data_IF_648010089931
#
_entry.id   IF_648010089931
#
_cell.length_a   1.000
_cell.length_b   1.000
_cell.length_c   1.000
_cell.angle_alpha   90.00
_cell.angle_beta   90.00
_cell.angle_gamma   90.00
#
_symmetry.space_group_name_H-M   'P 1'
#
loop_
_entity.id
_entity.type
_entity.pdbx_description
1 polymer ?
#
# COMPACT_ATOMS: atom_id res chain seq x y z
N UNK A 1 6.26 -17.94 -2.36
CA UNK A 1 4.88 -17.41 -2.49
C UNK A 1 4.89 -16.02 -2.77
N UNK A 2 4.55 -15.90 -3.93
CA UNK A 2 4.26 -14.62 -4.69
C UNK A 2 2.85 -13.76 -3.89
N UNK A 3 3.09 -12.89 -3.03
CA UNK A 3 2.33 -12.07 -2.40
C UNK A 3 1.26 -11.36 -3.68
N UNK A 4 -0.12 -11.20 -2.78
CA UNK A 4 -1.02 -10.51 -3.81
C UNK A 4 -0.41 -8.94 -4.24
N UNK A 5 -0.43 -8.44 -5.33
CA UNK A 5 0.20 -7.22 -5.83
C UNK A 5 -1.26 -6.51 -6.26
N UNK A 6 -0.71 -5.38 -5.78
CA UNK A 6 -2.15 -3.88 -6.39
C UNK A 6 -1.07 -2.95 -7.23
N UNK A 7 -1.19 -2.93 -8.04
CA UNK A 7 -0.49 -1.76 -9.16
C UNK A 7 -1.51 -0.65 -9.42
N UNK A 8 -0.92 0.67 -8.73
CA UNK A 8 -1.59 1.87 -8.54
C UNK A 8 -0.90 2.68 -9.93
N UNK A 9 0.20 1.92 -10.24
CA UNK A 9 0.52 2.79 -11.45
C UNK A 9 -0.98 3.04 -12.66
N UNK A 10 -1.22 4.48 -12.85
CA UNK A 10 -2.20 5.17 -14.01
C UNK A 10 -3.56 4.98 -13.10
N UNK A 11 -3.25 5.19 -11.63
CA UNK A 11 -4.61 5.37 -10.74
C UNK A 11 -4.89 7.08 -10.32
N UNK A 12 -5.88 7.27 -10.25
CA UNK A 12 -6.09 8.88 -10.05
C UNK A 12 -5.88 8.96 -8.45
N UNK A 13 -5.64 9.66 -8.01
CA UNK A 13 -5.05 9.82 -6.51
C UNK A 13 -6.38 10.19 -5.52
N UNK A 14 -7.59 10.56 -6.42
CA UNK A 14 -8.92 10.49 -5.81
C UNK A 14 -9.37 9.47 -5.73
N UNK A 15 -8.99 8.33 -6.28
CA UNK A 15 -9.33 7.46 -6.25
C UNK A 15 -8.44 6.07 -5.15
N UNK A 16 -7.37 6.59 -4.92
CA UNK A 16 -6.47 5.84 -3.95
C UNK A 16 -6.63 5.29 -2.73
N UNK A 17 -7.34 6.02 -2.03
CA UNK A 17 -7.42 5.47 -0.38
C UNK A 17 -8.87 4.68 -0.88
N UNK A 18 -10.18 4.44 -0.90
CA UNK A 18 -10.59 3.75 -1.82
C UNK A 18 -10.00 1.78 -2.31
N UNK A 19 -9.03 2.64 -3.54
CA UNK A 19 -8.56 0.98 -3.72
C UNK A 19 -7.97 0.77 -2.80
N UNK A 20 -6.57 1.34 -1.94
CA UNK A 20 -5.67 0.61 -1.05
C UNK A 20 -6.58 -0.45 -0.04
N UNK A 21 -7.64 0.50 0.79
CA UNK A 21 -8.25 0.01 1.78
C UNK A 21 -8.90 -0.81 1.08
N UNK A 22 -9.44 -1.44 0.01
CA UNK A 22 -10.16 -2.33 -0.44
C UNK A 22 -9.56 -3.43 -0.38
N UNK A 23 -8.54 -3.37 -1.31
CA UNK A 23 -7.32 -4.62 -1.55
C UNK A 23 -6.77 -4.91 -0.11
N UNK A 24 -6.09 -4.05 1.10
CA UNK A 24 -5.73 -4.95 1.75
C UNK A 24 -6.84 -5.27 3.13
N UNK A 25 -8.09 -4.90 2.96
CA UNK A 25 -9.32 -5.40 3.67
C UNK A 25 -9.52 -7.08 3.14
N UNK A 26 -9.51 -7.10 1.84
CA UNK A 26 -9.87 -8.10 1.08
C UNK A 26 -8.86 -9.56 0.98
N UNK A 27 -7.91 -8.99 1.06
CA UNK A 27 -6.81 -9.73 0.98
C UNK A 27 -5.46 -10.32 2.17
N UNK A 28 -5.20 -11.55 2.31
CA UNK A 28 -4.51 -12.07 3.30
C UNK A 28 -3.19 -11.15 2.95
N UNK A 29 -3.07 -10.65 4.43
CA UNK A 29 -1.33 -10.19 4.41
C UNK A 29 -0.53 -11.61 4.67
N UNK A 30 0.66 -10.69 4.23
CA UNK A 30 1.50 -9.79 3.51
C UNK A 30 0.45 -9.55 2.29
N UNK A 31 1.10 -8.16 1.89
CA UNK A 31 0.38 -7.97 0.08
C UNK A 31 1.15 -6.89 -0.25
N UNK A 32 1.53 -6.52 -1.79
CA UNK A 32 2.48 -5.69 -2.13
C UNK A 32 1.64 -4.77 -2.71
N UNK A 33 2.15 -3.08 -3.13
CA UNK A 33 1.75 -2.55 -3.72
C UNK A 33 2.71 -1.62 -4.33
N UNK A 34 2.69 -1.27 -5.50
CA UNK A 34 3.10 -0.68 -6.31
C UNK A 34 2.81 0.80 -6.35
N UNK A 35 3.42 1.70 -5.78
CA UNK A 35 3.18 2.77 -6.22
C UNK A 35 3.99 4.08 -7.02
N UNK A 36 5.18 3.73 -7.56
CA UNK A 36 6.22 3.84 -8.50
C UNK A 36 6.65 5.30 -8.26
N UNK A 37 6.86 6.31 -8.91
CA UNK A 37 7.61 7.42 -8.15
C UNK A 37 7.04 9.04 -7.99
N UNK A 38 5.54 8.62 -7.88
CA UNK A 38 4.98 9.66 -7.25
C UNK A 38 4.88 9.74 -6.27
N UNK A 39 5.74 10.99 -5.14
CA UNK A 39 5.66 11.29 -3.91
C UNK A 39 4.04 11.70 -3.14
N UNK A 40 3.31 12.08 -4.51
CA UNK A 40 1.99 12.48 -4.01
C UNK A 40 1.46 11.13 -3.51
N UNK A 41 1.57 10.35 -4.71
CA UNK A 41 0.94 8.62 -4.09
C UNK A 41 1.62 8.11 -3.55
N UNK A 42 2.55 8.06 -3.16
CA UNK A 42 3.42 7.71 -1.81
C UNK A 42 2.49 8.15 -0.40
N UNK A 43 2.46 9.23 -0.33
CA UNK A 43 1.72 9.94 0.53
C UNK A 43 1.00 9.06 1.25
N UNK A 44 -0.88 9.62 -0.13
CA UNK A 44 -1.65 8.97 0.09
C UNK A 44 -1.84 7.55 0.50
N UNK A 45 -1.07 6.67 -0.28
CA UNK A 45 -1.11 5.20 -0.02
C UNK A 45 -0.44 4.93 1.56
N UNK A 46 0.36 5.87 2.09
CA UNK A 46 0.65 5.85 3.93
C UNK A 46 -0.17 6.10 4.69
N UNK A 47 -0.66 7.44 4.34
CA UNK A 47 -1.88 7.93 4.74
C UNK A 47 -3.05 7.05 4.85
N UNK A 48 -3.38 5.97 4.02
CA UNK A 48 -4.70 5.04 4.58
C UNK A 48 -3.97 4.00 5.07
N UNK A 49 -3.04 3.44 4.80
CA UNK A 49 -2.82 2.42 5.42
C UNK A 49 -2.24 2.83 6.99
N UNK A 50 -1.85 4.14 7.64
CA UNK A 50 -1.76 4.42 8.63
C UNK A 50 -3.40 4.64 9.58
N UNK A 51 -4.50 5.55 8.57
CA UNK A 51 -5.30 5.85 8.92
C UNK A 51 -5.89 4.10 9.50
N UNK A 52 -5.91 2.99 8.97
CA UNK A 52 -6.33 1.72 9.18
C UNK A 52 -5.70 1.09 10.20
N UNK A 53 -4.43 1.30 10.60
CA UNK A 53 -3.79 0.47 11.07
C UNK A 53 -2.58 -0.70 10.67
N UNK A 54 -2.42 0.21 10.00
CA UNK A 54 -1.69 -1.40 9.17
C UNK A 54 -0.10 -1.00 9.04
N UNK A 55 0.60 -1.84 9.15
CA UNK A 55 2.37 -1.90 9.48
C UNK A 55 2.73 -2.20 8.00
N UNK A 56 3.43 -1.33 7.81
CA UNK A 56 4.15 -1.63 6.23
C UNK A 56 5.61 -1.04 5.98
N UNK A 57 6.24 -1.44 5.05
CA UNK A 57 7.86 -1.15 4.68
C UNK A 57 7.63 -1.24 3.92
N UNK A 58 8.92 -0.12 3.31
CA UNK A 58 9.60 -0.55 1.64
C UNK A 58 9.95 -2.17 1.05
N UNK A 59 9.64 -1.74 0.31
CA UNK A 59 10.50 -3.55 -0.25
C UNK A 59 11.78 -3.56 -0.29
N UNK A 60 12.48 -2.51 -0.61
CA UNK A 60 13.46 -2.70 -0.69
C UNK A 60 13.94 -1.49 0.13
N UNK A 61 15.19 -1.17 0.63
CA UNK A 61 15.61 0.06 1.43
C UNK A 61 15.94 1.41 0.40
N UNK A 62 16.30 1.39 -0.81
CA UNK A 62 16.81 1.94 -2.00
C UNK A 62 15.52 1.95 -2.93
N UNK A 63 14.45 1.52 -2.92
CA UNK A 63 13.28 1.07 -3.43
C UNK A 63 12.07 1.83 -2.78
N UNK A 64 11.52 3.07 -2.86
CA UNK A 64 10.59 3.70 -2.69
C UNK A 64 9.05 3.42 -3.15
N UNK A 65 9.25 2.58 -4.63
CA UNK A 65 8.61 2.88 -5.30
C UNK A 65 7.26 1.29 -5.07
N UNK A 66 7.65 0.73 -4.10
CA UNK A 66 7.30 -0.45 -3.56
C UNK A 66 6.84 -0.62 -2.14
N UNK A 67 5.74 -1.11 -1.52
CA UNK A 67 5.29 -1.28 -0.20
C UNK A 67 5.10 -2.69 0.00
N UNK A 68 5.18 -3.06 1.01
CA UNK A 68 5.04 -4.26 1.54
C UNK A 68 4.02 -4.42 2.88
N UNK A 69 3.24 -4.26 2.86
CA UNK A 69 1.66 -4.10 3.88
C UNK A 69 2.10 -5.41 4.76
N UNK A 70 2.60 -5.43 5.86
CA UNK A 70 2.62 -6.69 6.77
C UNK A 70 1.65 -7.48 7.72
N UNK A 71 1.01 -6.45 8.19
CA UNK A 71 0.02 -6.58 8.94
C UNK A 71 -0.63 -5.40 9.55
N UNK A 72 -2.07 -6.08 10.40
CA UNK A 72 -2.45 -4.83 10.88
C UNK A 72 -2.59 -4.78 12.52
N UNK A 73 -2.18 -3.54 12.97
CA UNK A 73 -2.57 -3.78 14.10
C UNK A 73 -3.75 -3.42 14.99
N UNK A 74 -4.00 -4.29 15.74
CA UNK A 74 -4.82 -4.18 16.66
C UNK A 74 -5.15 -3.46 17.72
N UNK A 75 -5.42 -2.30 18.02
CA UNK A 75 -5.61 -1.46 19.09
C UNK A 75 -6.30 -1.69 20.03
#
# INVERSE_FOLDING_TARGET
>A
MKLKTLDLHGHYHDAVDRIVSNFVFLNDLPVKIIIGNSSRMQELVKQTLDYHGFEYHNERWINHGCLIVDKKTDL
#
